data_IF_339953941407
#
_entry.id   IF_339953941407
#
_cell.length_a   1.000
_cell.length_b   1.000
_cell.length_c   1.000
_cell.angle_alpha   90.00
_cell.angle_beta   90.00
_cell.angle_gamma   90.00
#
_symmetry.space_group_name_H-M   'P 1'
#
loop_
_entity.id
_entity.type
_entity.pdbx_description
1 polymer ?
#
# COMPACT_ATOMS: atom_id res chain seq x y z
N UNK A 1 16.08 -17.52 8.27
CA UNK A 1 15.29 -15.98 8.53
C UNK A 1 16.36 -15.32 7.76
N UNK A 2 17.39 -15.35 7.34
CA UNK A 2 18.00 -14.10 6.28
C UNK A 2 17.42 -14.71 4.69
N UNK A 3 17.30 -15.68 4.66
CA UNK A 3 16.19 -15.99 3.05
C UNK A 3 15.39 -15.71 3.27
N UNK A 4 14.28 -15.31 4.22
CA UNK A 4 12.89 -14.81 4.42
C UNK A 4 12.67 -13.20 4.17
N UNK A 5 14.10 -12.46 5.01
CA UNK A 5 14.45 -11.21 4.73
C UNK A 5 14.83 -10.66 3.33
N UNK A 6 15.65 -11.50 2.49
CA UNK A 6 16.01 -11.83 1.35
C UNK A 6 14.85 -11.58 0.09
N UNK A 7 13.73 -12.68 -0.04
CA UNK A 7 12.97 -12.80 -0.25
C UNK A 7 11.38 -11.51 -0.15
N UNK A 8 11.64 -11.31 1.15
CA UNK A 8 10.69 -9.88 1.22
C UNK A 8 11.55 -8.74 0.54
N UNK A 9 12.68 -8.42 1.08
CA UNK A 9 13.27 -7.38 0.66
C UNK A 9 13.21 -7.37 -1.09
N UNK A 10 13.21 -8.36 -2.01
CA UNK A 10 13.23 -8.72 -3.37
C UNK A 10 11.71 -7.97 -3.60
N UNK A 11 10.65 -7.85 -3.16
CA UNK A 11 8.99 -7.50 -3.66
C UNK A 11 9.42 -5.72 -3.37
N UNK A 12 9.73 -4.98 -2.96
CA UNK A 12 9.75 -3.42 -3.13
C UNK A 12 11.08 -2.64 -2.75
N UNK A 13 11.35 -1.33 -3.57
CA UNK A 13 12.60 -0.78 -3.52
C UNK A 13 12.09 0.14 -2.32
N UNK A 14 13.38 1.00 -2.41
CA UNK A 14 13.45 2.04 -1.10
C UNK A 14 12.65 2.94 -1.00
N UNK A 15 11.79 3.47 -2.01
CA UNK A 15 10.97 4.33 -2.00
C UNK A 15 9.26 3.81 -1.62
N UNK A 16 9.32 2.94 -2.23
CA UNK A 16 8.28 1.91 -1.42
C UNK A 16 7.55 1.10 -2.79
N UNK A 17 7.86 0.92 -4.00
CA UNK A 17 7.60 0.74 -5.18
C UNK A 17 7.28 -0.87 -4.71
N UNK A 18 6.26 -1.21 -5.67
CA UNK A 18 6.38 -3.00 -5.69
C UNK A 18 7.48 -3.51 -6.85
N UNK A 19 8.33 -4.03 -6.90
CA UNK A 19 9.22 -4.90 -7.65
C UNK A 19 8.38 -5.89 -8.67
N UNK A 20 7.37 -6.76 -7.90
CA UNK A 20 6.73 -7.48 -9.12
C UNK A 20 6.53 -7.11 -10.32
N UNK A 21 6.70 -7.78 -11.63
CA UNK A 21 6.35 -7.10 -12.57
C UNK A 21 5.09 -7.32 -13.01
N UNK A 22 4.63 -6.13 -14.39
CA UNK A 22 3.57 -6.02 -14.71
C UNK A 22 2.21 -5.83 -13.81
N UNK A 23 2.44 -5.96 -12.21
CA UNK A 23 1.30 -4.71 -11.36
C UNK A 23 1.13 -3.73 -12.17
N UNK A 24 1.97 -2.80 -12.06
CA UNK A 24 1.79 -1.25 -12.48
C UNK A 24 0.86 -1.17 -14.30
N UNK A 25 0.87 -1.94 -15.11
CA UNK A 25 0.56 -2.00 -16.30
C UNK A 25 -1.10 -2.09 -15.43
N UNK A 26 -1.46 -2.99 -15.11
CA UNK A 26 -3.02 -3.07 -14.84
C UNK A 26 -3.74 -1.73 -14.06
N UNK A 27 -2.88 -1.50 -13.24
CA UNK A 27 -3.16 0.08 -12.40
C UNK A 27 -4.18 0.58 -13.18
N UNK A 28 -4.97 1.12 -13.54
CA UNK A 28 -5.74 2.45 -13.81
C UNK A 28 -5.52 3.30 -13.27
N UNK A 29 -5.15 4.00 -14.09
CA UNK A 29 -4.15 5.61 -13.69
C UNK A 29 -5.41 6.62 -13.17
N UNK A 30 -5.24 7.60 -12.45
CA UNK A 30 -6.33 8.47 -11.89
C UNK A 30 -6.08 9.31 -13.15
N UNK A 31 -7.42 9.74 -13.39
CA UNK A 31 -7.92 10.76 -14.36
C UNK A 31 -7.57 12.62 -13.88
N UNK A 32 -7.49 13.26 -14.57
CA UNK A 32 -7.27 14.90 -14.35
C UNK A 32 -8.04 15.33 -13.22
N UNK A 33 -9.39 14.59 -13.20
CA UNK A 33 -10.39 14.99 -12.22
C UNK A 33 -9.88 14.60 -10.92
N UNK A 34 -9.82 13.32 -10.57
CA UNK A 34 -9.45 12.69 -9.35
C UNK A 34 -7.92 13.35 -8.96
N UNK A 35 -7.02 13.35 -9.93
CA UNK A 35 -5.96 14.10 -9.10
C UNK A 35 -6.17 16.06 -8.62
N UNK A 36 -7.18 16.14 -9.24
CA UNK A 36 -7.60 18.24 -9.00
C UNK A 36 -8.42 17.92 -7.85
N UNK A 37 -9.28 16.30 -7.28
CA UNK A 37 -9.93 16.47 -6.08
C UNK A 37 -8.60 16.17 -5.11
N UNK A 38 -7.91 15.14 -4.95
CA UNK A 38 -7.44 14.87 -4.06
C UNK A 38 -6.18 16.22 -4.09
N UNK A 39 -6.07 16.69 -5.11
CA UNK A 39 -4.90 18.22 -4.37
C UNK A 39 -6.25 19.20 -3.72
N UNK A 40 -6.93 19.47 -4.38
CA UNK A 40 -8.27 20.48 -3.60
C UNK A 40 -8.36 20.32 -2.19
N UNK A 41 -8.79 18.64 -2.25
CA UNK A 41 -9.86 18.34 -0.71
C UNK A 41 -9.02 17.28 -0.10
N UNK A 42 -7.98 16.71 -0.44
CA UNK A 42 -7.41 15.75 0.81
C UNK A 42 -6.90 16.09 1.87
N UNK A 43 -7.34 16.15 3.26
CA UNK A 43 -7.01 16.69 4.17
C UNK A 43 -5.28 16.24 4.97
N UNK A 44 -5.00 14.83 4.10
CA UNK A 44 -3.56 14.13 4.59
C UNK A 44 -2.39 15.41 4.45
N UNK A 45 -1.44 15.57 5.26
CA UNK A 45 -0.77 16.38 4.81
C UNK A 45 0.93 15.89 5.83
N UNK A 46 2.11 15.96 5.21
CA UNK A 46 2.77 14.74 5.60
C UNK A 46 3.30 15.17 6.88
N UNK A 47 3.53 16.23 7.11
CA UNK A 47 3.80 16.73 8.58
C UNK A 47 3.03 16.79 9.99
N UNK A 48 1.64 16.80 9.14
CA UNK A 48 0.32 16.48 10.49
C UNK A 48 0.94 14.98 10.46
N UNK A 49 0.86 13.81 9.50
CA UNK A 49 0.92 12.50 9.90
C UNK A 49 2.02 12.69 10.33
N UNK A 50 3.38 12.79 10.04
CA UNK A 50 4.34 12.66 10.96
C UNK A 50 4.45 13.11 12.56
N UNK A 51 3.60 14.55 12.95
CA UNK A 51 3.35 14.64 14.31
C UNK A 51 2.44 14.42 14.66
N UNK A 52 1.09 13.48 14.41
CA UNK A 52 0.63 12.77 15.09
C UNK A 52 1.50 11.39 15.27
N UNK A 53 1.71 10.52 14.16
CA UNK A 53 1.72 9.68 14.80
C UNK A 53 4.03 9.12 15.04
N UNK A 54 3.99 10.08 15.49
CA UNK A 54 5.42 10.42 15.87
C UNK A 54 6.73 9.71 15.16
N UNK A 55 6.24 10.00 13.44
CA UNK A 55 7.19 9.16 12.68
C UNK A 55 8.58 9.81 12.39
N UNK A 56 9.97 8.83 12.75
CA UNK A 56 11.14 9.41 12.51
C UNK A 56 12.40 9.16 11.81
N UNK A 57 11.28 7.78 10.58
CA UNK A 57 11.86 7.92 9.88
C UNK A 57 11.66 8.88 8.48
N UNK A 58 12.25 9.10 7.26
CA UNK A 58 11.46 9.60 6.45
C UNK A 58 10.10 9.09 5.67
N UNK A 59 9.67 10.43 4.94
CA UNK A 59 8.52 9.73 4.46
C UNK A 59 8.79 9.76 3.09
N UNK A 60 8.52 8.56 2.34
CA UNK A 60 9.02 7.71 0.64
C UNK A 60 8.56 8.63 -0.21
N UNK A 61 7.79 9.32 -0.03
CA UNK A 61 7.83 10.55 -0.90
C UNK A 61 7.01 12.02 0.05
N UNK A 62 8.14 12.58 -0.26
CA UNK A 62 8.57 14.34 0.09
C UNK A 62 7.65 15.33 -0.52
N UNK A 63 7.36 15.13 -1.79
CA UNK A 63 6.59 16.07 -2.27
C UNK A 63 5.07 15.81 -2.01
N UNK A 64 4.19 16.62 -1.65
CA UNK A 64 2.91 16.59 -0.97
C UNK A 64 1.78 16.03 -2.03
N UNK A 65 2.31 15.89 -3.78
CA UNK A 65 1.48 16.04 -4.90
C UNK A 65 1.82 14.27 -5.08
N UNK A 66 2.62 14.11 -4.76
CA UNK A 66 3.60 12.48 -4.77
C UNK A 66 2.91 11.65 -3.83
N UNK A 67 3.32 12.09 -2.78
CA UNK A 67 2.16 11.60 -1.47
C UNK A 67 1.18 11.13 -1.49
N UNK A 68 0.47 12.26 -2.23
CA UNK A 68 -0.57 12.09 -2.05
C UNK A 68 -1.20 11.07 -3.39
N UNK A 69 -0.96 11.30 -4.57
CA UNK A 69 -0.62 10.07 -5.68
C UNK A 69 -0.74 8.84 -5.27
N UNK A 70 0.51 8.79 -4.61
CA UNK A 70 1.02 7.56 -4.01
C UNK A 70 0.00 6.62 -2.59
N UNK A 71 -0.68 7.78 -1.75
CA UNK A 71 -1.68 7.27 -0.57
C UNK A 71 -3.20 6.89 -1.02
N UNK A 72 -3.92 7.60 -2.59
CA UNK A 72 -4.80 7.19 -2.83
C UNK A 72 -5.04 6.31 -4.20
N UNK A 73 -3.48 6.46 -4.85
CA UNK A 73 -3.87 5.90 -6.55
C UNK A 73 -2.43 4.67 -6.61
N UNK A 74 -1.76 4.42 -6.10
CA UNK A 74 -0.76 3.18 -5.94
C UNK A 74 -1.25 2.70 -5.04
N UNK A 75 -0.57 0.91 -5.35
CA UNK A 75 -0.85 0.10 -4.71
C UNK A 75 0.23 0.24 -3.83
N UNK A 76 0.36 -0.61 -2.42
CA UNK A 76 1.54 -0.80 -1.16
C UNK A 76 1.54 -1.92 -0.91
N UNK A 77 2.84 -2.31 -0.10
CA UNK A 77 3.07 -3.43 0.16
C UNK A 77 3.59 -3.26 2.18
N UNK A 78 2.82 -3.97 2.74
CA UNK A 78 3.47 -3.62 4.07
C UNK A 78 3.55 -5.18 4.57
N UNK A 79 4.55 -4.72 5.58
CA UNK A 79 4.65 -5.95 6.87
C UNK A 79 3.44 -5.86 7.97
N UNK A 80 2.66 -6.57 8.07
CA UNK A 80 2.25 -6.83 9.52
C UNK A 80 2.81 -7.22 10.78
N UNK A 81 3.71 -8.16 10.00
CA UNK A 81 4.38 -8.74 11.26
C UNK A 81 5.83 -9.96 11.11
N UNK A 82 6.20 -9.98 11.18
CA UNK A 82 7.65 -11.32 10.86
C UNK A 82 8.37 -11.51 11.67
N UNK A 83 8.79 -12.88 12.55
CA UNK A 83 9.09 -13.92 13.31
C UNK A 83 9.92 -15.09 12.76
N UNK A 84 11.01 -14.81 13.88
CA UNK A 84 11.93 -15.91 13.60
C UNK A 84 12.98 -16.35 14.88
N UNK A 85 13.51 -17.35 15.47
CA UNK A 85 14.67 -17.37 16.16
C UNK A 85 14.01 -17.46 17.49
N UNK A 86 14.99 -16.61 18.63
CA UNK A 86 14.93 -16.38 20.10
C UNK A 86 14.40 -14.96 20.14
N UNK A 87 13.60 -14.97 21.22
CA UNK A 87 12.87 -13.26 21.44
C UNK A 87 12.63 -12.99 22.99
N UNK A 88 13.32 -14.22 23.87
CA UNK A 88 13.96 -13.66 25.27
C UNK A 88 14.52 -12.94 25.46
N UNK A 89 14.83 -13.10 26.84
CA UNK A 89 16.16 -12.74 27.58
C UNK A 89 17.55 -13.16 27.26
N UNK A 90 18.77 -12.22 27.31
CA UNK A 90 19.73 -12.83 27.18
C UNK A 90 20.19 -13.12 25.85
N UNK A 91 20.81 -14.30 25.37
CA UNK A 91 21.31 -14.55 23.90
C UNK A 91 21.28 -15.87 23.83
N UNK A 92 20.70 -16.44 22.88
CA UNK A 92 20.85 -18.20 22.25
C UNK A 92 21.80 -17.99 20.77
N UNK A 93 22.72 -18.96 20.74
CA UNK A 93 23.47 -18.98 19.64
C UNK A 93 23.03 -20.48 18.43
N UNK A 94 21.95 -19.47 18.03
CA UNK A 94 21.39 -20.58 16.88
C UNK A 94 21.42 -20.53 16.00
N UNK A 95 21.13 -21.10 14.50
CA UNK A 95 20.31 -20.97 13.42
C UNK A 95 18.97 -20.99 13.20
N UNK A 96 18.25 -20.47 13.17
CA UNK A 96 16.62 -20.73 13.16
C UNK A 96 16.07 -21.57 12.01
N UNK A 97 15.52 -22.55 12.30
CA UNK A 97 15.36 -23.29 11.02
C UNK A 97 13.90 -22.73 10.47
N UNK A 98 13.55 -21.81 11.08
CA UNK A 98 11.95 -21.76 10.46
C UNK A 98 11.47 -19.95 10.82
N UNK A 99 11.39 -18.76 9.67
CA UNK A 99 10.57 -17.80 9.71
C UNK A 99 9.52 -17.44 9.18
N UNK A 100 8.30 -16.15 9.21
CA UNK A 100 7.26 -16.35 9.08
C UNK A 100 7.09 -15.16 8.92
N UNK A 101 6.56 -14.32 8.26
CA UNK A 101 5.98 -12.89 7.99
C UNK A 101 4.24 -13.08 7.66
N UNK A 102 3.67 -12.14 7.94
CA UNK A 102 2.23 -11.31 7.87
C UNK A 102 2.48 -10.46 6.69
N UNK A 103 1.67 -10.37 5.30
CA UNK A 103 1.49 -9.29 4.92
C UNK A 103 0.40 -8.81 4.47
N UNK A 104 0.73 -7.59 3.39
CA UNK A 104 -0.35 -7.57 2.59
C UNK A 104 -0.24 -6.45 1.35
N UNK A 105 -0.94 -6.65 0.85
CA UNK A 105 -0.97 -5.31 -0.37
C UNK A 105 -2.08 -4.84 -0.67
N UNK A 106 -1.91 -3.72 -0.54
CA UNK A 106 -3.29 -2.42 -0.78
C UNK A 106 -3.27 -1.91 -2.31
N UNK A 107 -4.58 -2.67 -2.77
CA UNK A 107 -4.65 -2.71 -4.02
C UNK A 107 -5.66 -1.31 -4.62
N UNK A 108 -5.15 -0.71 -5.77
CA UNK A 108 -6.13 0.11 -6.77
C UNK A 108 -6.64 -0.85 -7.65
N UNK A 109 -7.70 -0.16 -8.36
CA UNK A 109 -8.66 0.17 -9.37
C UNK A 109 -7.65 -0.43 -10.74
N UNK A 110 -8.17 -1.82 -11.19
CA UNK A 110 -7.72 -2.74 -12.30
C UNK A 110 -6.91 -3.86 -11.77
N UNK A 111 -6.04 -3.69 -10.38
CA UNK A 111 -5.44 -5.14 -9.57
C UNK A 111 -6.37 -5.90 -9.00
N UNK A 112 -6.92 -7.20 -9.57
CA UNK A 112 -7.37 -8.18 -8.77
C UNK A 112 -6.45 -9.28 -7.63
N UNK A 113 -7.04 -9.45 -6.41
CA UNK A 113 -6.09 -10.07 -5.72
C UNK A 113 -5.44 -11.31 -6.02
N UNK A 114 -6.09 -12.39 -6.35
CA UNK A 114 -6.05 -13.55 -7.18
C UNK A 114 -4.62 -13.33 -8.16
N UNK A 115 -4.86 -12.38 -8.90
CA UNK A 115 -3.64 -12.07 -9.85
C UNK A 115 -2.12 -11.66 -9.19
N UNK A 116 -2.63 -10.58 -8.36
CA UNK A 116 -1.41 -9.75 -7.56
C UNK A 116 -0.92 -11.33 -6.73
N UNK A 117 -1.71 -12.01 -6.14
CA UNK A 117 -1.04 -13.14 -5.32
C UNK A 117 0.22 -13.66 -6.27
N UNK A 118 -1.00 -14.45 -7.74
CA UNK A 118 -0.35 -15.33 -8.26
C UNK A 118 1.21 -14.57 -9.01
N UNK A 119 1.26 -13.08 -9.21
CA UNK A 119 2.52 -12.35 -9.79
C UNK A 119 3.47 -12.54 -8.27
N UNK A 120 3.07 -12.45 -6.93
CA UNK A 120 4.14 -12.15 -5.71
C UNK A 120 4.88 -14.20 -6.01
N UNK A 121 4.00 -14.82 -6.19
CA UNK A 121 4.63 -16.20 -5.95
C UNK A 121 5.46 -16.55 -7.09
N UNK A 122 5.18 -16.24 -8.48
CA UNK A 122 6.28 -16.08 -9.52
C UNK A 122 7.36 -15.03 -9.53
N UNK A 123 6.80 -14.14 -8.98
CA UNK A 123 8.37 -12.97 -8.85
C UNK A 123 9.26 -14.01 -7.32
N UNK A 124 8.51 -14.63 -6.39
CA UNK A 124 9.72 -15.34 -5.73
C UNK A 124 10.21 -16.40 -6.76
N UNK A 125 9.56 -17.31 -7.19
CA UNK A 125 10.45 -18.21 -7.64
C UNK A 125 11.50 -17.71 -8.46
N UNK A 126 10.93 -16.99 -9.79
CA UNK A 126 12.45 -16.33 -10.84
C UNK A 126 13.28 -15.76 -10.25
N UNK A 127 13.08 -15.16 -8.67
CA UNK A 127 14.26 -14.64 -7.67
C UNK A 127 15.26 -15.65 -7.13
N UNK A 128 14.65 -17.24 -7.50
CA UNK A 128 14.97 -17.82 -6.49
C UNK A 128 14.50 -18.47 -5.05
N UNK A 129 13.55 -17.92 -4.82
CA UNK A 129 13.12 -18.09 -3.47
C UNK A 129 11.73 -19.09 -3.68
N UNK A 130 12.42 -20.18 -3.75
CA UNK A 130 11.35 -21.40 -4.17
C UNK A 130 10.90 -21.94 -2.83
N UNK A 131 11.73 -21.87 -1.46
CA UNK A 131 11.25 -22.49 -0.33
C UNK A 131 10.41 -21.60 0.13
N UNK A 132 9.83 -20.16 0.09
CA UNK A 132 8.85 -19.43 0.63
C UNK A 132 7.40 -20.01 0.29
N UNK A 133 7.05 -20.54 1.39
CA UNK A 133 5.62 -20.70 1.29
C UNK A 133 4.84 -19.56 1.11
N UNK A 134 4.20 -19.32 0.25
CA UNK A 134 2.97 -18.09 0.70
C UNK A 134 1.42 -18.72 0.40
N UNK A 135 0.62 -18.30 1.52
CA UNK A 135 -0.56 -18.77 1.69
C UNK A 135 -1.63 -17.24 1.46
N UNK A 136 -2.67 -17.67 0.79
CA UNK A 136 -3.75 -16.38 0.15
C UNK A 136 -4.51 -16.40 1.38
N UNK A 137 -4.64 -15.72 2.13
CA UNK A 137 -5.90 -15.27 3.66
C UNK A 137 -6.99 -14.54 2.96
N UNK A 138 -6.73 -13.52 2.46
CA UNK A 138 -8.28 -12.65 2.60
C UNK A 138 -7.38 -11.87 1.06
N UNK A 139 -8.63 -11.70 -0.25
CA UNK A 139 -8.59 -10.12 -0.67
C UNK A 139 -9.90 -9.42 -1.18
N UNK A 140 -9.98 -8.49 -1.28
CA UNK A 140 -10.89 -7.84 -1.66
C UNK A 140 -10.63 -6.74 -2.53
N UNK A 141 -11.44 -6.74 -3.67
CA UNK A 141 -11.35 -5.63 -5.13
C UNK A 141 -11.67 -4.20 -4.60
N UNK A 142 -10.89 -3.44 -5.18
CA UNK A 142 -10.70 -1.57 -5.17
C UNK A 142 -11.60 -1.58 -6.15
N UNK A 143 -12.30 0.30 -5.37
CA UNK A 143 -13.66 0.94 -6.25
C UNK A 143 -12.85 2.03 -6.16
N UNK A 144 -13.11 3.13 -7.17
CA UNK A 144 -13.61 4.72 -7.11
C UNK A 144 -13.89 4.70 -7.82
N UNK A 145 -14.72 6.02 -8.20
CA UNK A 145 -15.43 6.99 -9.95
C UNK A 145 -14.77 8.12 -9.46
N UNK A 146 -14.49 9.15 -10.61
CA UNK A 146 -13.96 10.73 -10.57
C UNK A 146 -15.13 11.45 -9.97
N UNK A 147 -16.34 11.41 -9.30
CA UNK A 147 -17.41 11.52 -8.76
C UNK A 147 -18.18 12.56 -9.35
N UNK A 148 -17.94 12.47 -10.84
CA UNK A 148 -18.79 13.53 -11.87
C UNK A 148 -20.28 12.80 -12.41
N UNK A 149 -20.70 12.05 -11.91
CA UNK A 149 -21.44 11.39 -12.06
C UNK A 149 -23.04 12.05 -11.50
N UNK A 150 -24.24 12.75 -12.50
CA UNK A 150 -24.54 13.92 -11.90
C UNK A 150 -25.46 13.62 -10.70
N UNK A 151 -26.06 12.62 -9.83
CA UNK A 151 -26.56 11.73 -8.91
C UNK A 151 -25.27 12.01 -7.57
N UNK A 152 -23.78 12.16 -7.55
CA UNK A 152 -23.04 12.67 -6.96
C UNK A 152 -22.66 13.76 -6.66
N UNK A 153 -23.31 14.66 -7.43
CA UNK A 153 -22.76 15.99 -7.97
C UNK A 153 -24.06 16.46 -7.33
N UNK A 154 -25.04 15.92 -7.63
CA UNK A 154 -26.26 16.68 -6.39
C UNK A 154 -26.29 16.71 -4.87
N UNK A 155 -25.28 15.57 -4.68
CA UNK A 155 -25.05 15.15 -3.24
C UNK A 155 -23.89 16.51 -2.64
N UNK A 156 -22.91 16.52 -3.32
CA UNK A 156 -21.86 17.35 -3.17
C UNK A 156 -22.74 18.95 -3.34
N UNK A 157 -23.18 19.30 -4.34
CA UNK A 157 -24.26 20.75 -4.04
C UNK A 157 -24.97 20.97 -2.52
N UNK A 158 -26.05 19.43 -2.11
CA UNK A 158 -26.66 19.88 -0.99
C UNK A 158 -25.86 19.85 0.06
N UNK A 159 -24.35 19.18 0.02
CA UNK A 159 -23.61 19.10 1.41
C UNK A 159 -22.75 20.89 1.39
N UNK A 160 -22.33 20.91 0.41
CA UNK A 160 -21.73 22.46 0.39
C UNK A 160 -21.80 23.51 1.17
N UNK A 161 -23.18 23.88 1.25
CA UNK A 161 -23.40 24.98 1.93
C UNK A 161 -23.98 24.90 3.61
N UNK A 162 -24.23 23.27 3.83
CA UNK A 162 -24.18 22.83 5.08
C UNK A 162 -22.88 22.83 5.82
N UNK A 163 -22.12 22.09 5.29
CA UNK A 163 -20.22 22.03 5.42
C UNK A 163 -20.22 23.26 4.79
N UNK A 164 -19.74 24.48 5.40
CA UNK A 164 -19.18 25.67 4.94
C UNK A 164 -16.91 25.39 4.22
N UNK A 165 -16.98 24.68 5.92
CA UNK A 165 -15.42 24.34 5.94
C UNK A 165 -15.32 23.55 5.14
N UNK A 166 -16.07 22.46 4.02
CA UNK A 166 -15.65 21.70 3.35
C UNK A 166 -16.29 20.30 4.30
N UNK A 167 -16.74 18.86 4.09
CA UNK A 167 -16.81 17.90 4.74
C UNK A 167 -16.45 16.91 4.05
N UNK A 168 -14.88 15.88 4.17
CA UNK A 168 -14.33 14.82 4.16
C UNK A 168 -14.72 13.46 4.66
N UNK A 169 -15.33 12.50 4.12
CA UNK A 169 -15.90 11.27 4.83
C UNK A 169 -14.82 10.42 3.99
N UNK A 170 -14.36 9.50 5.29
CA UNK A 170 -13.52 8.13 5.22
C UNK A 170 -14.44 7.17 4.74
#
# INVERSE_FOLDING_TARGET
TWYLLEAIASLRDRNGRLLVPAIYEQVQEPTKRELDLIEIYAIEQLDDLKKLYGLELPMLQSERRDFLKTYYYQPSIGIQGIQSGYQGQGVKTIIPSQASAKMEVRLVPGLDPKIVFEQIQTHLLDKGFDKVNVTYTLGEKSYRSDLSAPAIQQVIDVAKPLYPKGLSLL
#
